data_IF_788506519111
#
_entry.id   IF_788506519111
#
_cell.length_a   1.000
_cell.length_b   1.000
_cell.length_c   1.000
_cell.angle_alpha   90.00
_cell.angle_beta   90.00
_cell.angle_gamma   90.00
#
_symmetry.space_group_name_H-M   'P 1'
#
loop_
_entity.id
_entity.type
_entity.pdbx_description
1 polymer ?
#
# COMPACT_ATOMS: atom_id res chain seq x y z
N UNK A 1 -29.72 10.96 -2.62
CA UNK A 1 -28.49 10.43 -2.04
C UNK A 1 -28.38 9.22 -2.14
N UNK A 2 -29.50 8.89 -2.54
CA UNK A 2 -29.47 6.69 -2.76
C UNK A 2 -29.13 6.33 -3.68
N UNK A 3 -29.17 7.33 -4.86
CA UNK A 3 -28.46 7.00 -6.28
C UNK A 3 -26.76 7.42 -6.00
N UNK A 4 -26.16 7.73 -6.00
CA UNK A 4 -24.78 7.83 -5.41
C UNK A 4 -24.85 6.56 -4.24
N UNK A 5 -25.28 6.27 -3.86
CA UNK A 5 -25.15 5.21 -2.86
C UNK A 5 -25.04 3.85 -3.32
N UNK A 6 -26.09 3.82 -4.01
CA UNK A 6 -26.07 2.72 -4.91
C UNK A 6 -25.10 2.77 -6.38
N UNK A 7 -24.33 3.79 -7.09
CA UNK A 7 -23.69 3.62 -7.07
C UNK A 7 -22.21 3.00 -6.60
N UNK A 8 -22.23 3.75 -5.71
CA UNK A 8 -20.68 3.50 -4.81
C UNK A 8 -21.22 2.32 -4.74
N UNK A 9 -22.22 1.13 -3.98
CA UNK A 9 -22.59 -0.78 -3.81
C UNK A 9 -22.00 -0.99 -4.96
N UNK A 10 -22.09 -0.76 -6.02
CA UNK A 10 -22.50 -1.25 -7.49
C UNK A 10 -20.22 -0.74 -7.74
N UNK A 11 -19.81 0.09 -7.68
CA UNK A 11 -18.41 -0.14 -7.58
C UNK A 11 -17.98 -0.89 -7.16
N UNK A 12 -17.84 -0.81 -5.60
CA UNK A 12 -16.78 -1.77 -4.81
C UNK A 12 -17.61 -3.31 -5.06
N UNK A 13 -19.27 -3.56 -5.68
CA UNK A 13 -19.03 -4.92 -6.24
C UNK A 13 -18.23 -5.13 -7.47
N UNK A 14 -17.54 -4.42 -8.41
CA UNK A 14 -16.65 -4.73 -9.32
C UNK A 14 -15.56 -4.81 -9.28
N UNK A 15 -15.17 -3.54 -7.72
CA UNK A 15 -14.04 -3.92 -7.48
C UNK A 15 -13.85 -5.45 -6.87
N UNK A 16 -14.53 -5.83 -6.46
CA UNK A 16 -14.25 -7.47 -5.27
C UNK A 16 -14.47 -8.21 -6.37
N UNK A 17 -14.76 -8.17 -7.66
CA UNK A 17 -14.80 -9.14 -8.48
C UNK A 17 -13.61 -8.71 -9.68
N UNK A 18 -13.03 -7.50 -9.45
CA UNK A 18 -11.55 -7.67 -10.02
C UNK A 18 -10.53 -8.38 -9.82
N UNK A 19 -9.69 -8.00 -11.30
CA UNK A 19 -8.55 -9.19 -11.28
C UNK A 19 -7.68 -8.89 -10.21
N UNK A 20 -7.53 -7.94 -9.94
CA UNK A 20 -6.51 -7.59 -9.13
C UNK A 20 -7.15 -7.67 -7.37
N UNK A 21 -8.52 -7.73 -7.30
CA UNK A 21 -8.80 -8.20 -6.06
C UNK A 21 -8.50 -9.41 -5.69
N UNK A 22 -8.98 -10.26 -6.59
CA UNK A 22 -9.03 -11.89 -6.84
C UNK A 22 -7.54 -12.35 -6.43
N UNK A 23 -6.60 -11.52 -7.31
CA UNK A 23 -5.06 -11.46 -7.32
C UNK A 23 -4.47 -11.68 -5.41
N UNK A 24 -5.12 -10.39 -5.22
CA UNK A 24 -4.96 -10.23 -3.65
C UNK A 24 -5.29 -11.42 -3.13
N UNK A 25 -7.03 -11.86 -2.96
CA UNK A 25 -7.30 -13.20 -2.44
C UNK A 25 -6.36 -14.21 -2.22
N UNK A 26 -6.22 -14.31 -3.28
CA UNK A 26 -5.27 -15.69 -3.69
C UNK A 26 -3.81 -15.42 -2.96
N UNK A 27 -3.24 -14.62 -2.93
CA UNK A 27 -1.58 -14.22 -2.93
C UNK A 27 -2.15 -14.27 -1.02
N UNK A 28 -3.16 -13.40 -0.84
CA UNK A 28 -2.90 -13.65 1.17
C UNK A 28 -3.43 -15.13 1.44
N UNK A 29 -4.15 -15.59 0.58
CA UNK A 29 -4.71 -16.89 1.41
C UNK A 29 -3.26 -18.00 1.09
N UNK A 30 -2.40 -18.03 -0.48
CA UNK A 30 -1.18 -18.28 -0.61
C UNK A 30 0.09 -18.07 0.97
N UNK A 31 0.03 -16.94 1.04
CA UNK A 31 1.08 -16.42 2.29
C UNK A 31 0.38 -16.86 3.60
N UNK A 32 -0.95 -17.12 3.77
CA UNK A 32 -1.64 -17.53 4.99
C UNK A 32 -1.03 -18.91 4.93
N UNK A 33 -0.95 -19.85 4.25
CA UNK A 33 -0.92 -21.37 4.09
C UNK A 33 0.86 -21.80 4.53
N UNK A 34 1.64 -20.72 3.76
CA UNK A 34 2.99 -20.84 4.26
C UNK A 34 3.33 -20.37 5.29
N UNK A 35 3.77 -21.66 6.08
CA UNK A 35 4.30 -21.67 7.50
C UNK A 35 5.63 -20.78 7.76
N UNK A 36 6.52 -21.40 6.48
CA UNK A 36 7.32 -20.29 6.56
C UNK A 36 7.72 -19.00 6.27
N UNK A 37 6.30 -18.08 6.05
CA UNK A 37 6.13 -16.80 5.44
C UNK A 37 5.36 -16.36 6.53
N UNK A 38 5.15 -17.34 7.64
CA UNK A 38 4.25 -17.14 8.44
C UNK A 38 5.43 -16.65 9.93
N UNK A 39 6.41 -17.35 9.50
CA UNK A 39 7.07 -17.72 10.65
C UNK A 39 8.24 -15.93 10.43
N UNK A 40 8.65 -16.13 9.36
CA UNK A 40 8.98 -14.75 9.12
C UNK A 40 8.29 -12.94 9.28
N UNK A 41 7.09 -13.01 8.65
CA UNK A 41 6.41 -12.22 9.31
C UNK A 41 6.50 -11.58 10.46
N UNK A 42 6.26 -12.92 11.46
CA UNK A 42 6.01 -13.04 12.64
C UNK A 42 7.25 -12.35 13.60
N UNK A 43 8.62 -12.71 12.94
CA UNK A 43 9.47 -11.81 13.32
C UNK A 43 10.06 -10.34 13.01
N UNK A 44 9.66 -10.03 12.21
CA UNK A 44 9.61 -8.99 11.53
C UNK A 44 8.50 -7.63 11.51
N UNK A 45 7.47 -8.37 12.05
CA UNK A 45 6.34 -7.87 13.16
C UNK A 45 7.10 -7.72 14.59
N UNK A 46 7.94 -8.25 15.03
CA UNK A 46 8.76 -8.26 16.69
C UNK A 46 9.55 -6.89 16.62
N UNK A 47 10.45 -7.57 15.67
CA UNK A 47 11.37 -6.41 15.38
C UNK A 47 11.03 -4.82 15.12
N UNK A 48 10.01 -4.59 14.46
CA UNK A 48 9.08 -3.32 14.08
C UNK A 48 8.54 -2.55 15.20
N UNK A 49 7.88 -3.55 15.68
CA UNK A 49 7.55 -2.86 16.97
C UNK A 49 8.16 -2.51 18.14
N UNK A 50 9.40 -3.47 18.33
CA UNK A 50 10.43 -3.46 19.00
C UNK A 50 11.67 -1.56 18.60
N UNK A 51 11.53 -1.67 17.48
CA UNK A 51 12.27 -0.91 16.94
C UNK A 51 10.75 0.95 16.70
N UNK A 52 9.70 0.54 16.86
CA UNK A 52 8.82 1.71 17.02
C UNK A 52 8.41 1.98 18.51
N UNK A 53 9.05 1.09 19.61
CA UNK A 53 9.33 1.43 20.73
C UNK A 53 9.80 2.09 20.96
N UNK A 54 11.78 1.94 20.67
CA UNK A 54 12.93 2.37 20.76
C UNK A 54 12.44 4.12 20.24
N UNK A 55 11.86 4.46 19.32
CA UNK A 55 11.61 5.72 18.76
C UNK A 55 11.10 6.46 20.01
N UNK A 56 9.60 5.90 19.80
CA UNK A 56 9.09 6.53 20.57
C UNK A 56 9.11 6.84 22.53
N UNK A 57 9.88 5.73 22.55
CA UNK A 57 10.68 6.52 23.98
C UNK A 57 11.92 7.49 23.99
N UNK A 58 11.94 8.15 22.76
CA UNK A 58 13.25 9.29 22.69
C UNK A 58 14.29 9.01 22.94
N UNK A 59 15.04 8.12 23.31
CA UNK A 59 16.12 7.14 23.83
C UNK A 59 17.25 7.24 22.49
N UNK A 60 16.75 7.80 21.47
CA UNK A 60 17.55 7.10 20.03
C UNK A 60 18.16 8.59 19.37
N UNK A 61 19.66 8.62 19.25
CA UNK A 61 19.59 9.74 18.30
C UNK A 61 19.36 9.48 17.00
N UNK A 62 19.59 10.58 16.28
CA UNK A 62 19.56 10.50 14.58
C UNK A 62 20.14 9.27 13.97
N UNK A 63 21.69 8.67 14.55
CA UNK A 63 22.63 8.04 13.75
C UNK A 63 21.83 6.85 14.40
N UNK A 64 21.37 6.52 15.75
CA UNK A 64 20.54 5.34 15.98
C UNK A 64 19.31 5.44 15.23
N UNK A 65 18.65 5.94 15.06
CA UNK A 65 17.30 5.90 14.55
C UNK A 65 17.95 5.48 12.91
N UNK A 66 18.73 5.88 12.61
CA UNK A 66 18.82 5.30 11.30
C UNK A 66 19.21 3.76 10.64
N UNK A 67 19.89 3.78 11.82
CA UNK A 67 20.65 1.83 11.87
C UNK A 67 19.38 1.62 12.29
N UNK A 68 18.14 1.95 12.68
CA UNK A 68 17.16 1.05 13.40
C UNK A 68 16.42 0.87 11.67
N UNK A 69 15.91 2.08 11.21
CA UNK A 69 15.55 1.84 10.03
C UNK A 69 16.01 0.99 8.62
N UNK A 70 17.82 0.71 8.76
CA UNK A 70 18.40 -0.23 7.71
C UNK A 70 18.14 -1.15 8.38
N UNK A 71 18.13 -1.55 9.68
CA UNK A 71 18.03 -3.06 10.15
C UNK A 71 16.18 -3.40 9.67
N UNK A 72 15.66 -2.85 9.72
CA UNK A 72 13.81 -2.98 9.33
C UNK A 72 14.14 -3.07 7.86
N UNK A 73 14.68 -2.26 6.93
CA UNK A 73 14.82 -2.45 6.24
C UNK A 73 15.21 -3.66 4.91
N UNK A 74 16.47 -4.29 5.79
CA UNK A 74 17.75 -5.80 5.33
C UNK A 74 16.71 -6.71 5.70
N UNK A 75 16.29 -6.51 7.15
CA UNK A 75 14.87 -7.45 7.20
C UNK A 75 13.96 -7.59 6.43
N UNK A 76 13.34 -6.23 5.97
CA UNK A 76 11.91 -6.17 4.87
C UNK A 76 12.50 -7.41 3.84
N UNK A 77 13.98 -7.05 3.39
CA UNK A 77 14.53 -7.24 2.30
C UNK A 77 14.51 -8.85 2.10
N UNK A 78 14.63 -9.26 3.65
CA UNK A 78 14.72 -10.99 3.27
C UNK A 78 13.27 -11.75 3.65
N UNK A 79 12.22 -10.71 3.97
CA UNK A 79 10.66 -10.79 3.91
C UNK A 79 10.24 -11.53 2.21
N UNK A 80 10.60 -10.50 1.16
CA UNK A 80 10.72 -10.12 0.32
C UNK A 80 11.51 -11.68 -0.98
N UNK A 81 12.13 -11.92 -0.33
CA UNK A 81 12.78 -13.20 -0.87
C UNK A 81 12.19 -14.37 -1.05
N UNK A 82 10.58 -14.65 0.06
CA UNK A 82 9.54 -15.71 0.18
C UNK A 82 8.92 -15.21 -1.10
N UNK A 83 8.56 -16.44 -1.49
CA UNK A 83 7.98 -15.96 -3.11
C UNK A 83 6.36 -15.57 -2.67
N UNK A 84 5.24 -16.19 -1.63
CA UNK A 84 4.42 -15.50 -0.96
C UNK A 84 4.34 -14.75 -0.80
N UNK A 85 4.58 -14.10 0.26
CA UNK A 85 5.00 -12.85 0.85
C UNK A 85 4.74 -11.84 -0.40
N UNK A 86 6.08 -12.17 -1.78
CA UNK A 86 6.45 -11.09 -2.54
C UNK A 86 5.29 -10.68 -3.07
N UNK A 87 4.58 -11.86 -3.44
CA UNK A 87 3.19 -11.82 -4.54
C UNK A 87 2.14 -11.11 -3.86
N UNK A 88 1.65 -11.44 -2.53
CA UNK A 88 1.45 -10.75 -1.63
C UNK A 88 1.21 -9.12 -2.10
N UNK A 89 2.65 -8.76 -1.52
CA UNK A 89 2.87 -7.14 -1.51
C UNK A 89 2.81 -6.91 -2.79
N UNK A 90 2.87 -7.50 -3.80
CA UNK A 90 3.10 -6.64 -5.38
C UNK A 90 1.56 -6.97 -5.54
N UNK A 91 0.53 -8.05 -5.20
CA UNK A 91 -0.79 -7.60 -5.70
C UNK A 91 -1.77 -7.01 -4.77
N UNK A 92 -1.26 -6.69 -3.43
CA UNK A 92 -1.73 -5.15 -2.53
C UNK A 92 -1.55 -4.43 -3.16
N UNK A 93 -0.32 -4.09 -3.63
CA UNK A 93 -0.01 -2.50 -4.54
C UNK A 93 -0.69 -2.80 -5.24
N UNK A 94 -0.95 -3.29 -6.30
CA UNK A 94 -1.42 -3.20 -7.19
C UNK A 94 -2.92 -2.85 -6.94
N UNK A 95 -3.45 -3.68 -6.31
CA UNK A 95 -5.02 -3.23 -5.72
C UNK A 95 -5.46 -1.93 -4.92
N UNK A 96 -4.15 -1.37 -4.59
CA UNK A 96 -4.02 -0.32 -3.97
C UNK A 96 -3.91 1.07 -5.00
N UNK A 97 -3.12 0.71 -6.28
CA UNK A 97 -3.07 1.23 -6.94
C UNK A 97 -4.24 1.57 -7.75
N UNK A 98 -4.97 0.41 -8.20
CA UNK A 98 -6.41 0.41 -8.46
C UNK A 98 -7.36 1.72 -7.76
N UNK A 99 -7.86 1.39 -6.14
CA UNK A 99 -8.31 2.22 -5.53
C UNK A 99 -7.44 3.49 -5.06
N UNK A 100 -6.61 3.96 -5.14
CA UNK A 100 -5.91 5.18 -5.62
C UNK A 100 -6.38 6.02 -6.80
N UNK A 101 -6.55 5.30 -8.13
CA UNK A 101 -6.54 5.63 -8.95
C UNK A 101 -8.55 6.42 -9.32
N UNK A 102 -9.40 5.43 -8.67
CA UNK A 102 -10.70 5.41 -8.94
C UNK A 102 -10.51 6.86 -7.78
N UNK A 103 -10.39 6.84 -6.36
CA UNK A 103 -10.36 7.87 -5.76
C UNK A 103 -9.96 9.18 -6.32
N UNK A 104 -8.99 8.93 -7.36
CA UNK A 104 -8.12 10.25 -7.86
C UNK A 104 -9.46 10.87 -8.86
N UNK A 105 -10.04 10.16 -9.70
CA UNK A 105 -11.11 10.33 -10.49
C UNK A 105 -12.09 10.96 -9.69
N UNK A 106 -12.57 10.50 -8.78
CA UNK A 106 -13.78 11.31 -7.62
C UNK A 106 -13.62 12.38 -7.37
N UNK A 107 -11.94 12.29 -6.89
CA UNK A 107 -11.65 13.70 -6.57
C UNK A 107 -11.20 14.95 -7.42
N UNK A 108 -11.33 14.45 -8.60
CA UNK A 108 -10.89 14.97 -9.86
C UNK A 108 -12.78 15.83 -10.14
N UNK A 109 -13.76 15.22 -10.51
CA UNK A 109 -14.98 15.35 -10.65
C UNK A 109 -15.12 16.43 -9.92
N UNK A 110 -15.37 16.57 -8.04
CA UNK A 110 -15.86 17.17 -7.01
C UNK A 110 -14.85 18.73 -7.16
N UNK A 111 -13.96 18.68 -7.86
CA UNK A 111 -13.39 19.98 -7.89
C UNK A 111 -12.32 20.12 -6.76
N UNK A 112 -12.07 19.01 -6.12
CA UNK A 112 -10.26 19.11 -5.62
C UNK A 112 -9.53 18.67 -6.11
N UNK A 113 -8.89 19.23 -6.70
CA UNK A 113 -7.77 19.10 -7.67
C UNK A 113 -6.13 19.33 -7.17
N UNK A 114 -6.44 18.84 -5.88
CA UNK A 114 -5.37 19.07 -5.19
C UNK A 114 -5.10 17.60 -3.88
N UNK A 115 -5.47 16.78 -4.01
CA UNK A 115 -5.18 16.25 -2.88
C UNK A 115 -4.57 14.85 -3.84
N UNK A 116 -2.91 14.59 -4.08
CA UNK A 116 -2.28 13.88 -4.55
C UNK A 116 -2.73 12.55 -5.05
N UNK A 117 -3.04 12.26 -6.54
CA UNK A 117 -2.98 10.89 -6.87
C UNK A 117 -2.62 11.67 -8.48
N UNK A 118 -1.76 11.28 -9.16
CA UNK A 118 -0.83 11.48 -10.28
C UNK A 118 -1.74 10.61 -11.46
N UNK A 119 -2.57 10.68 -12.02
CA UNK A 119 -3.32 10.00 -13.10
C UNK A 119 -2.55 10.16 -14.36
N UNK A 120 -2.10 8.92 -14.19
CA UNK A 120 -0.99 8.19 -15.45
C UNK A 120 -1.73 8.19 -17.32
N UNK A 121 -1.79 9.73 -17.89
CA UNK A 121 -1.91 9.55 -19.46
C UNK A 121 -2.75 11.05 -19.52
N UNK A 122 -2.82 12.01 -19.07
CA UNK A 122 -2.61 13.50 -19.47
C UNK A 122 -2.36 14.25 -18.94
N UNK A 123 -0.70 13.94 -19.13
CA UNK A 123 0.36 15.42 -19.78
C UNK A 123 0.24 15.43 -20.76
N UNK A 124 -0.58 16.60 -21.40
CA UNK A 124 -0.46 17.22 -22.58
C UNK A 124 -1.86 18.36 -22.76
N UNK A 125 -1.00 19.61 -23.16
CA UNK A 125 -1.62 21.32 -22.60
C UNK A 125 -1.57 21.63 -21.77
N UNK A 126 -1.08 22.44 -20.79
CA UNK A 126 0.34 22.88 -21.14
C UNK A 126 -0.45 24.51 -20.67
N UNK A 127 1.17 25.32 -20.01
CA UNK A 127 1.43 26.54 -20.01
C UNK A 127 2.30 27.02 -18.54
N UNK A 128 3.36 27.04 -18.78
CA UNK A 128 4.00 28.16 -18.20
C UNK A 128 3.53 28.99 -16.98
N UNK A 129 3.93 29.01 -15.95
CA UNK A 129 4.40 30.36 -15.36
C UNK A 129 3.86 30.16 -13.74
N UNK A 130 4.91 30.67 -13.17
CA UNK A 130 4.71 31.42 -12.16
C UNK A 130 5.29 31.38 -10.83
N UNK A 131 6.21 31.45 -10.20
CA UNK A 131 6.60 31.36 -8.58
C UNK A 131 7.18 30.30 -8.02
#
# INVERSE_FOLDING_TARGET
MDNIIEKAKELGEMLAESKQYIRLKNAEEAQLNDSKAQDLLKQYNQKRRQAAMLIRCGKLNAEQIESVKKELQEEFNRLYENENIKEYIEAKKDFEQLLNTINSILYFYIGEENKKGCLPGKCSTGTCRGC
#
